data_IF_866315001486
#
_entry.id   IF_866315001486
#
_cell.length_a   1.000
_cell.length_b   1.000
_cell.length_c   1.000
_cell.angle_alpha   90.00
_cell.angle_beta   90.00
_cell.angle_gamma   90.00
#
_symmetry.space_group_name_H-M   'P 1'
#
loop_
_entity.id
_entity.type
_entity.pdbx_description
1 polymer ?
#
# COMPACT_ATOMS: atom_id res chain seq x y z
N UNK A 1 1.80 -12.93 -13.82
CA UNK A 1 0.73 -12.05 -13.78
C UNK A 1 0.26 -11.15 -15.13
N UNK A 2 0.97 -11.00 -16.03
CA UNK A 2 0.61 -10.18 -16.88
C UNK A 2 0.18 -11.06 -18.21
N UNK A 3 -0.24 -12.60 -18.50
CA UNK A 3 -0.94 -13.36 -19.08
C UNK A 3 -2.32 -13.09 -19.41
N UNK A 4 -2.67 -12.76 -18.43
CA UNK A 4 -4.59 -12.29 -18.35
C UNK A 4 -5.02 -10.62 -18.98
N UNK A 5 -3.38 -9.85 -18.26
CA UNK A 5 -4.05 -9.08 -19.26
C UNK A 5 -3.90 -8.76 -20.59
N UNK A 6 -3.00 -9.58 -21.13
CA UNK A 6 -2.67 -9.37 -22.58
C UNK A 6 -3.77 -9.61 -23.65
N UNK A 7 -4.74 -10.43 -22.77
CA UNK A 7 -6.30 -10.87 -23.42
C UNK A 7 -7.64 -9.75 -23.09
N UNK A 8 -7.16 -9.26 -21.98
CA UNK A 8 -7.87 -8.53 -21.22
C UNK A 8 -6.96 -6.70 -20.61
N UNK A 9 -7.07 -6.10 -21.42
CA UNK A 9 -5.56 -4.96 -21.55
C UNK A 9 -6.83 -3.79 -20.46
N UNK A 10 -8.11 -4.25 -20.15
CA UNK A 10 -8.93 -3.56 -18.83
C UNK A 10 -8.61 -3.78 -17.64
N UNK A 11 -8.38 -5.20 -17.53
CA UNK A 11 -8.48 -5.71 -16.20
C UNK A 11 -7.13 -5.42 -15.42
N UNK A 12 -7.62 -4.57 -14.32
CA UNK A 12 -6.74 -4.35 -13.07
C UNK A 12 -6.34 -4.98 -12.12
N UNK A 13 -5.38 -5.53 -11.97
CA UNK A 13 -4.70 -6.18 -10.50
C UNK A 13 -4.75 -5.46 -9.12
N UNK A 14 -5.40 -6.22 -7.94
CA UNK A 14 -5.52 -5.41 -6.99
C UNK A 14 -4.37 -6.88 -5.92
N UNK A 15 -3.69 -5.52 -4.74
CA UNK A 15 -3.12 -6.93 -3.68
C UNK A 15 -4.84 -6.87 -2.60
N UNK A 16 -4.62 -7.61 -2.56
CA UNK A 16 -5.72 -7.84 -1.13
C UNK A 16 -5.32 -8.31 0.18
N UNK A 17 -5.01 -7.12 1.36
CA UNK A 17 -4.49 -7.82 2.44
C UNK A 17 -5.62 -7.39 3.11
N UNK A 18 -6.23 -9.07 3.92
CA UNK A 18 -6.61 -9.52 4.91
C UNK A 18 -6.19 -9.59 6.45
N UNK A 19 -6.79 -8.84 7.36
CA UNK A 19 -6.36 -9.44 8.95
C UNK A 19 -7.46 -10.96 9.63
N UNK A 20 -6.39 -12.53 9.34
CA UNK A 20 -7.40 -13.32 9.64
C UNK A 20 -7.18 -13.43 11.23
N UNK A 21 -7.85 -13.39 12.10
CA UNK A 21 -7.57 -13.17 13.56
C UNK A 21 -8.64 -12.20 14.61
N UNK A 22 -9.08 -13.31 15.59
CA UNK A 22 -9.75 -12.35 16.23
C UNK A 22 -8.99 -11.61 17.55
N UNK A 23 -7.95 -11.02 17.66
CA UNK A 23 -7.04 -10.21 18.22
C UNK A 23 -6.43 -8.52 17.88
N UNK A 24 -6.28 -7.80 18.49
CA UNK A 24 -5.70 -6.46 18.02
C UNK A 24 -5.27 -6.43 16.90
N UNK A 25 -4.84 -6.06 15.99
CA UNK A 25 -3.69 -5.70 15.37
C UNK A 25 -2.63 -4.73 15.77
N UNK A 26 -1.73 -5.68 15.53
CA UNK A 26 -0.16 -4.99 15.51
C UNK A 26 0.19 -3.87 15.68
N UNK A 27 -0.72 -3.38 14.46
CA UNK A 27 -0.62 -1.93 13.77
C UNK A 27 -1.19 -1.03 14.79
N UNK A 28 -2.21 -0.99 15.77
CA UNK A 28 -2.33 0.21 16.26
C UNK A 28 -2.77 0.22 17.58
N UNK A 29 -1.81 -1.03 18.17
CA UNK A 29 -1.58 -0.63 19.57
C UNK A 29 -0.57 -0.80 20.07
N UNK A 30 0.50 -0.33 20.99
CA UNK A 30 2.01 0.09 21.69
C UNK A 30 2.87 1.16 21.28
N UNK A 31 3.44 1.15 21.72
CA UNK A 31 4.76 2.35 21.14
C UNK A 31 4.96 2.20 19.36
N UNK A 32 5.28 1.26 19.25
CA UNK A 32 6.06 0.87 17.41
C UNK A 32 4.76 0.62 16.57
N UNK A 33 3.74 1.00 17.32
CA UNK A 33 2.43 0.83 16.13
C UNK A 33 2.80 2.20 14.95
N UNK A 34 3.45 2.74 14.95
CA UNK A 34 3.13 3.58 13.86
C UNK A 34 4.74 3.25 13.03
N UNK A 35 5.86 2.86 13.74
CA UNK A 35 6.59 2.20 12.58
C UNK A 35 6.25 0.86 12.03
N UNK A 36 5.61 0.26 12.62
CA UNK A 36 4.99 -1.55 11.87
C UNK A 36 3.96 -0.30 10.64
N UNK A 37 3.14 0.11 11.27
CA UNK A 37 2.58 0.65 9.90
C UNK A 37 3.43 1.05 8.90
N UNK A 38 4.79 1.97 9.04
CA UNK A 38 5.20 2.25 8.09
C UNK A 38 5.81 1.32 7.27
N UNK A 39 6.33 0.50 7.81
CA UNK A 39 6.91 -0.95 7.45
C UNK A 39 6.21 -1.61 6.51
N UNK A 40 5.11 -1.91 6.32
CA UNK A 40 3.31 -2.52 5.97
C UNK A 40 3.44 -1.52 4.79
N UNK A 41 3.29 0.06 5.06
CA UNK A 41 3.56 0.68 4.34
C UNK A 41 4.26 0.54 3.01
N UNK A 42 5.35 1.10 3.08
CA UNK A 42 6.92 -0.07 2.68
C UNK A 42 6.91 -1.11 1.34
N UNK A 43 6.24 -2.25 2.40
CA UNK A 43 6.28 -3.55 1.87
C UNK A 43 5.36 -3.56 0.57
N UNK A 44 3.82 -3.16 0.89
CA UNK A 44 2.98 -2.48 0.41
C UNK A 44 3.26 -2.07 -0.96
N UNK A 45 4.27 -0.67 -0.89
CA UNK A 45 4.35 -0.07 -2.04
C UNK A 45 5.20 -0.92 -2.77
N UNK A 46 6.37 -1.43 -2.35
CA UNK A 46 7.30 -2.81 -3.01
C UNK A 46 6.85 -3.67 -4.03
N UNK A 47 5.80 -4.37 -3.64
CA UNK A 47 5.32 -5.59 -3.94
C UNK A 47 4.37 -5.01 -5.03
N UNK A 48 3.68 -3.86 -5.10
CA UNK A 48 2.61 -3.39 -6.13
C UNK A 48 3.53 -3.08 -7.09
N UNK A 49 5.30 -2.22 -7.27
CA UNK A 49 6.09 -2.33 -8.18
C UNK A 49 6.22 -3.29 -9.09
N UNK A 50 6.83 -4.33 -8.19
CA UNK A 50 7.52 -5.49 -8.28
C UNK A 50 6.44 -6.87 -9.28
N UNK A 51 5.69 -6.52 -8.96
CA UNK A 51 4.43 -7.64 -9.24
C UNK A 51 3.32 -7.08 -10.09
N UNK A 52 3.21 -5.89 -10.89
CA UNK A 52 2.92 -5.19 -11.62
C UNK A 52 1.27 -4.62 -10.80
N UNK A 53 0.71 -4.53 -10.03
CA UNK A 53 -0.54 -4.32 -9.18
C UNK A 53 -0.65 -3.19 -9.33
N UNK A 54 -1.91 -2.52 -9.81
CA UNK A 54 -2.56 -1.01 -9.94
C UNK A 54 -3.15 -0.71 -8.67
N UNK A 55 -3.51 -1.87 -7.46
CA UNK A 55 -4.29 -1.62 -6.51
C UNK A 55 -3.72 -1.98 -4.95
N UNK A 56 -3.82 -1.41 -4.06
CA UNK A 56 -3.94 -2.44 -2.75
C UNK A 56 -5.67 -2.23 -2.40
N UNK A 57 -5.82 -3.20 -1.82
CA UNK A 57 -7.44 -3.14 -1.44
C UNK A 57 -7.07 -3.85 0.26
N UNK A 58 -7.74 -3.20 1.15
CA UNK A 58 -7.85 -3.52 2.10
C UNK A 58 -9.36 -4.33 3.16
N UNK A 59 -8.82 -4.86 2.96
CA UNK A 59 -10.48 -6.41 3.34
C UNK A 59 -10.19 -6.77 4.76
N UNK A 60 -10.49 -5.57 6.10
CA UNK A 60 -11.27 -5.80 6.86
C UNK A 60 -12.53 -6.04 8.11
N UNK A 61 -13.00 -7.38 7.90
CA UNK A 61 -14.47 -7.81 8.36
C UNK A 61 -14.91 -6.75 9.35
N UNK A 62 -13.97 -6.03 10.41
CA UNK A 62 -14.32 -5.13 10.98
C UNK A 62 -13.05 -4.05 10.97
N UNK A 63 -13.35 -2.85 10.92
CA UNK A 63 -12.72 -1.22 10.97
C UNK A 63 -13.35 -0.67 12.07
N UNK A 64 -12.17 -1.49 12.92
CA UNK A 64 -12.42 -0.20 14.70
C UNK A 64 -11.87 1.28 14.15
N UNK A 65 -12.30 1.81 14.24
CA UNK A 65 -11.94 3.61 14.13
C UNK A 65 -10.06 3.38 14.41
N UNK A 66 -9.53 2.58 15.05
CA UNK A 66 -8.29 2.54 15.31
C UNK A 66 -7.41 2.20 14.11
N UNK A 67 -7.80 1.56 12.96
CA UNK A 67 -7.47 1.38 11.75
C UNK A 67 -7.15 2.26 10.65
N UNK A 68 -7.59 3.48 11.14
CA UNK A 68 -7.93 4.93 10.47
C UNK A 68 -6.40 5.17 10.00
N UNK A 69 -5.44 5.63 11.11
CA UNK A 69 -4.05 5.84 11.02
C UNK A 69 -3.38 4.85 9.98
N UNK A 70 -3.72 3.08 9.67
CA UNK A 70 -3.32 2.36 8.83
C UNK A 70 -3.38 2.83 7.44
N UNK A 71 -4.75 3.33 7.20
CA UNK A 71 -5.70 3.38 5.97
C UNK A 71 -4.53 4.70 5.68
N UNK A 72 -4.44 5.61 6.29
CA UNK A 72 -4.21 6.63 5.92
C UNK A 72 -1.86 7.16 5.53
N UNK A 73 -2.10 6.10 6.54
CA UNK A 73 -0.13 5.55 5.56
C UNK A 73 0.20 5.04 5.04
N UNK A 74 -1.00 3.95 4.40
CA UNK A 74 -1.01 3.61 3.04
C UNK A 74 -1.62 3.94 1.99
N UNK A 75 -2.07 5.25 2.26
CA UNK A 75 -2.30 6.14 0.71
C UNK A 75 -1.64 6.99 0.61
N UNK A 76 -0.88 7.58 1.97
CA UNK A 76 0.31 8.15 1.42
C UNK A 76 1.79 7.74 0.81
N UNK A 77 1.88 6.80 0.77
CA UNK A 77 2.97 5.86 -0.03
C UNK A 77 2.67 5.60 -1.45
N UNK A 78 1.78 6.00 -1.44
CA UNK A 78 0.98 5.94 -3.40
C UNK A 78 1.39 7.07 -3.95
N UNK A 79 1.44 8.44 -2.68
CA UNK A 79 1.52 9.72 -3.22
C UNK A 79 3.00 10.40 -2.97
N UNK A 80 3.97 9.80 -2.35
CA UNK A 80 5.09 10.13 -2.13
C UNK A 80 5.96 9.33 -3.30
N UNK A 81 5.83 8.19 -3.63
CA UNK A 81 6.67 7.85 -5.05
C UNK A 81 5.92 7.92 -6.28
N UNK A 82 5.79 9.71 -6.54
CA UNK A 82 5.50 10.07 -7.65
C UNK A 82 7.18 10.13 -8.08
N UNK A 83 6.91 10.66 -9.79
CA UNK A 83 8.37 10.53 -10.12
C UNK A 83 9.12 11.93 -9.54
N UNK A 84 10.83 11.54 -8.94
CA UNK A 84 11.15 12.59 -8.57
C UNK A 84 11.46 13.09 -9.79
N UNK A 85 11.00 15.14 -9.45
CA UNK A 85 11.71 15.51 -10.37
C UNK A 85 12.43 16.89 -9.73
N UNK A 86 13.34 15.96 -9.73
CA UNK A 86 14.89 16.31 -9.44
C UNK A 86 16.01 16.31 -10.08
N UNK A 87 16.48 16.83 -11.08
CA UNK A 87 17.81 16.77 -11.61
C UNK A 87 17.60 18.03 -12.51
N UNK A 88 18.55 18.45 -11.91
CA UNK A 88 19.05 20.05 -11.60
C UNK A 88 18.71 20.60 -13.38
N UNK A 89 17.90 21.53 -13.74
CA UNK A 89 18.25 22.34 -15.25
C UNK A 89 19.58 22.98 -14.70
N UNK A 90 20.45 23.37 -15.20
CA UNK A 90 21.69 24.08 -15.51
C UNK A 90 21.38 24.36 -16.84
N UNK A 91 20.73 25.83 -16.26
CA UNK A 91 20.86 26.59 -17.85
C UNK A 91 22.11 26.83 -18.28
N UNK A 92 22.53 27.21 -19.38
CA UNK A 92 23.73 28.43 -19.59
C UNK A 92 23.79 29.71 -19.51
#
# INVERSE_FOLDING_TARGET
MDALKTSHPQLRLVLSVRHVGSGPLNLTVGTDAASRRALLADSVAHWLGEYNFEGVELDWDRLPVDLNPVYVDLVRVRFASGPNKHQHRHEP
#
